data_IF_525706750195
#
_entry.id   IF_525706750195
#
_cell.length_a   1.000
_cell.length_b   1.000
_cell.length_c   1.000
_cell.angle_alpha   90.00
_cell.angle_beta   90.00
_cell.angle_gamma   90.00
#
_symmetry.space_group_name_H-M   'P 1'
#
loop_
_entity.id
_entity.type
_entity.pdbx_description
1 polymer ?
#
# COMPACT_ATOMS: atom_id res chain seq x y z
N UNK A 1 7.03 9.74 4.51
CA UNK A 1 6.02 9.17 5.62
C UNK A 1 6.14 7.93 5.12
N UNK A 2 5.98 7.24 3.86
CA UNK A 2 5.90 5.81 3.27
C UNK A 2 7.10 5.27 3.82
N UNK A 3 8.22 6.16 3.28
CA UNK A 3 9.76 5.67 3.43
C UNK A 3 9.94 5.12 5.26
N UNK A 4 9.57 6.21 5.69
CA UNK A 4 10.40 6.21 7.22
C UNK A 4 9.06 4.63 7.58
N UNK A 5 7.87 4.69 7.17
CA UNK A 5 7.19 3.53 7.82
C UNK A 5 7.36 2.01 6.96
N UNK A 6 7.59 1.81 6.22
CA UNK A 6 8.55 0.28 5.40
C UNK A 6 9.73 0.06 5.63
N UNK A 7 10.80 1.35 5.95
CA UNK A 7 12.00 0.86 6.01
C UNK A 7 12.49 0.69 6.97
N UNK A 8 12.03 1.85 8.17
CA UNK A 8 12.92 2.10 9.55
C UNK A 8 11.97 1.42 10.62
N UNK A 9 10.71 1.41 10.01
CA UNK A 9 9.77 1.37 11.01
C UNK A 9 9.95 -0.75 11.53
N UNK A 10 9.94 -1.63 10.37
CA UNK A 10 9.72 -2.91 10.65
C UNK A 10 11.25 -3.45 11.50
N UNK A 11 12.15 -3.10 10.65
CA UNK A 11 13.79 -3.23 11.74
C UNK A 11 13.91 -2.72 13.35
N UNK A 12 13.19 -1.38 13.12
CA UNK A 12 13.26 -0.80 15.23
C UNK A 12 12.82 -1.04 15.57
N UNK A 13 10.94 -1.62 15.25
CA UNK A 13 10.35 -2.41 16.01
C UNK A 13 10.55 -3.58 16.61
N UNK A 14 11.49 -4.40 15.71
CA UNK A 14 12.34 -5.97 15.95
C UNK A 14 13.37 -5.58 16.85
N UNK A 15 13.82 -4.40 17.33
CA UNK A 15 15.28 -4.24 17.96
C UNK A 15 14.28 -4.08 19.14
N UNK A 16 13.35 -2.93 19.00
CA UNK A 16 12.93 -2.28 20.56
C UNK A 16 12.27 -3.46 20.86
N UNK A 17 11.01 -4.46 20.57
CA UNK A 17 10.72 -5.52 20.88
C UNK A 17 11.84 -6.34 21.58
N UNK A 18 12.80 -6.31 21.14
CA UNK A 18 14.13 -7.17 21.55
C UNK A 18 14.71 -6.96 23.12
N UNK A 19 14.29 -5.42 23.08
CA UNK A 19 14.46 -4.36 24.10
C UNK A 19 13.60 -4.56 25.65
N UNK A 20 12.68 -5.00 25.36
CA UNK A 20 11.39 -5.00 25.55
C UNK A 20 10.10 -4.46 24.96
N UNK A 21 8.98 -5.63 25.43
CA UNK A 21 7.97 -5.52 24.04
C UNK A 21 7.13 -4.21 24.85
N UNK A 22 7.48 -3.66 25.96
CA UNK A 22 6.41 -2.37 26.03
C UNK A 22 7.21 -0.75 25.31
N UNK A 23 8.91 -1.08 25.09
CA UNK A 23 9.21 -0.08 24.60
C UNK A 23 8.81 0.59 23.38
N UNK A 24 8.23 0.06 22.37
CA UNK A 24 7.70 0.47 20.79
C UNK A 24 6.71 1.44 21.18
N UNK A 25 5.69 0.63 22.28
CA UNK A 25 4.57 1.55 22.83
C UNK A 25 4.82 2.76 23.18
N UNK A 26 5.77 2.90 24.36
CA UNK A 26 6.09 4.23 24.89
C UNK A 26 6.68 5.12 23.74
N UNK A 27 7.84 4.69 22.70
CA UNK A 27 8.47 5.76 22.07
C UNK A 27 7.36 6.51 21.15
N UNK A 28 6.51 5.70 20.78
CA UNK A 28 5.28 5.64 19.90
C UNK A 28 4.39 6.73 20.94
N UNK A 29 4.19 6.72 21.61
CA UNK A 29 3.71 7.25 22.60
C UNK A 29 4.57 8.63 22.45
N UNK A 30 5.37 8.76 22.99
CA UNK A 30 6.53 10.06 23.01
C UNK A 30 6.55 10.97 22.10
N UNK A 31 6.57 9.56 21.01
CA UNK A 31 6.79 10.84 19.14
C UNK A 31 5.62 11.41 19.14
N UNK A 32 4.16 10.72 19.33
CA UNK A 32 3.16 11.31 19.07
C UNK A 32 2.76 12.64 20.11
N UNK A 33 2.98 12.91 21.15
CA UNK A 33 2.92 14.07 22.26
C UNK A 33 3.88 14.99 21.78
N UNK A 34 5.21 14.48 21.12
CA UNK A 34 5.93 15.25 20.39
C UNK A 34 5.64 15.96 18.79
N UNK A 35 4.63 15.08 18.19
CA UNK A 35 4.54 16.02 17.19
C UNK A 35 3.24 16.24 17.64
N UNK A 36 2.16 16.19 18.55
CA UNK A 36 1.27 17.18 19.40
C UNK A 36 1.75 18.41 19.75
N UNK A 37 2.73 18.63 20.08
CA UNK A 37 3.78 19.66 20.70
C UNK A 37 3.92 20.49 19.61
N UNK A 38 4.80 20.01 18.41
CA UNK A 38 4.94 20.63 17.23
C UNK A 38 4.04 20.75 16.09
N UNK A 39 3.17 20.38 16.06
CA UNK A 39 1.69 20.42 15.48
C UNK A 39 0.98 22.02 16.48
N UNK A 40 1.02 21.73 17.57
CA UNK A 40 0.55 23.14 18.38
C UNK A 40 1.17 23.98 18.38
N UNK A 41 2.26 24.32 17.42
CA UNK A 41 3.52 25.96 17.84
C UNK A 41 2.88 26.05 16.76
N UNK A 42 2.28 25.20 15.36
CA UNK A 42 1.63 25.82 13.95
C UNK A 42 0.77 26.54 13.93
N UNK A 43 0.80 28.33 13.75
CA UNK A 43 -0.04 28.96 13.54
C UNK A 43 -0.70 29.38 12.33
N UNK A 44 -1.81 28.33 11.95
CA UNK A 44 -2.71 29.03 10.49
C UNK A 44 -3.24 29.51 10.44
N UNK A 45 -3.41 30.69 9.40
CA UNK A 45 -4.08 31.84 9.44
C UNK A 45 -5.69 31.43 9.04
N UNK A 46 -6.69 31.79 10.02
CA UNK A 46 -8.08 31.14 9.35
C UNK A 46 -8.56 30.91 8.26
N UNK A 47 -8.73 29.97 7.61
CA UNK A 47 -9.51 29.56 6.30
C UNK A 47 -10.78 30.04 6.16
N UNK A 48 -11.06 30.99 5.55
CA UNK A 48 -12.39 31.40 5.32
C UNK A 48 -13.25 29.71 4.75
N UNK A 49 -13.85 29.14 5.68
CA UNK A 49 -14.78 27.82 6.27
C UNK A 49 -15.45 28.17 4.83
N UNK A 50 -16.00 27.87 3.94
CA UNK A 50 -16.86 27.59 2.75
C UNK A 50 -17.52 26.24 3.60
N UNK A 51 -19.03 26.79 4.06
CA UNK A 51 -19.67 25.55 4.81
C UNK A 51 -20.16 24.92 3.47
N UNK A 52 -20.54 24.26 2.74
CA UNK A 52 -20.66 23.08 2.45
C UNK A 52 -20.86 21.86 3.17
N UNK A 53 -22.17 21.63 2.81
CA UNK A 53 -22.80 20.13 3.58
C UNK A 53 -22.01 19.08 3.42
N UNK A 54 -21.43 18.01 3.58
CA UNK A 54 -20.87 17.21 4.01
C UNK A 54 -21.49 16.29 2.62
N UNK A 55 -22.55 16.61 2.19
CA UNK A 55 -23.26 15.36 1.24
C UNK A 55 -23.24 16.07 -0.11
N UNK A 56 -23.03 17.58 -0.23
CA UNK A 56 -22.85 18.30 -0.95
C UNK A 56 -21.37 18.14 -1.77
N UNK A 57 -20.76 17.92 -0.60
CA UNK A 57 -19.15 18.27 -1.00
C UNK A 57 -18.98 16.79 -1.49
N UNK A 58 -19.19 15.34 -0.80
CA UNK A 58 -19.49 14.26 -1.47
C UNK A 58 -19.51 14.27 -2.69
N UNK A 59 -20.97 14.57 -3.14
CA UNK A 59 -21.76 14.78 -4.58
C UNK A 59 -20.95 15.35 -5.45
N UNK A 60 -20.29 16.62 -5.48
CA UNK A 60 -19.65 17.28 -6.05
C UNK A 60 -18.36 16.38 -6.63
N UNK A 61 -17.89 15.60 -5.47
CA UNK A 61 -16.65 15.17 -5.72
C UNK A 61 -17.05 13.74 -6.74
N UNK A 62 -17.82 12.88 -6.66
CA UNK A 62 -18.62 12.23 -7.31
C UNK A 62 -18.89 12.48 -8.59
N UNK A 63 -19.22 13.46 -8.69
CA UNK A 63 -20.01 14.64 -10.09
C UNK A 63 -19.07 14.64 -10.58
N UNK A 64 -17.46 14.70 -10.24
CA UNK A 64 -16.36 15.22 -10.96
C UNK A 64 -15.70 13.74 -11.48
N UNK A 65 -15.72 12.81 -10.19
CA UNK A 65 -15.02 11.76 -10.85
C UNK A 65 -15.97 10.94 -11.95
N UNK A 66 -17.03 11.56 -11.90
CA UNK A 66 -17.49 10.77 -13.01
C UNK A 66 -17.98 11.44 -14.59
N UNK A 67 -17.79 12.68 -14.23
CA UNK A 67 -17.35 13.40 -15.44
C UNK A 67 -16.09 13.41 -16.63
N UNK A 68 -14.83 12.60 -15.44
CA UNK A 68 -13.88 12.14 -15.98
C UNK A 68 -13.55 10.86 -15.86
N UNK A 69 -14.23 10.07 -16.86
CA UNK A 69 -14.01 8.28 -16.93
C UNK A 69 -12.38 8.15 -16.37
N UNK A 70 -11.32 8.49 -16.59
CA UNK A 70 -10.08 7.61 -16.24
C UNK A 70 -9.96 7.85 -14.66
N UNK A 71 -10.58 8.96 -13.91
CA UNK A 71 -10.38 9.17 -12.72
C UNK A 71 -11.01 8.17 -11.99
N UNK A 72 -12.50 7.88 -12.64
CA UNK A 72 -13.29 6.62 -11.90
C UNK A 72 -12.40 5.76 -12.08
N UNK A 73 -11.94 4.42 -13.65
CA UNK A 73 -11.37 3.44 -13.15
C UNK A 73 -10.08 3.63 -12.51
N UNK A 74 -8.74 4.31 -12.68
CA UNK A 74 -7.75 4.66 -11.79
C UNK A 74 -8.24 4.11 -10.07
N UNK A 75 -9.66 5.12 -9.71
CA UNK A 75 -10.56 4.30 -8.48
C UNK A 75 -11.02 3.01 -8.52
N UNK A 76 -11.05 2.48 -8.75
CA UNK A 76 -11.49 1.47 -9.45
C UNK A 76 -10.70 0.16 -9.31
N UNK A 77 -9.56 0.50 -10.25
CA UNK A 77 -8.08 -0.55 -10.24
C UNK A 77 -7.28 -0.22 -9.09
N UNK A 78 -7.37 0.98 -8.33
CA UNK A 78 -6.40 1.00 -7.53
C UNK A 78 -7.21 0.21 -5.95
N UNK A 79 -9.11 0.02 -6.24
CA UNK A 79 -9.25 -0.37 -5.41
C UNK A 79 -9.59 -2.26 -5.24
N UNK A 80 -9.73 -2.39 -6.64
CA UNK A 80 -9.06 -4.12 -6.61
C UNK A 80 -8.08 -4.28 -6.41
N UNK A 81 -6.97 -3.66 -6.77
CA UNK A 81 -5.33 -4.02 -6.43
C UNK A 81 -5.32 -3.75 -5.17
N UNK A 82 -6.21 -3.00 -4.17
CA UNK A 82 -5.70 -3.46 -2.34
C UNK A 82 -6.43 -4.36 -2.06
N UNK A 83 -7.29 -4.37 -2.42
CA UNK A 83 -7.99 -6.06 -2.31
C UNK A 83 -7.16 -6.85 -2.30
N UNK A 84 -6.82 -7.51 -3.38
CA UNK A 84 -6.14 -8.89 -3.97
C UNK A 84 -4.65 -8.50 -3.17
N UNK A 85 -4.16 -7.20 -3.11
CA UNK A 85 -3.11 -7.16 -2.27
C UNK A 85 -2.97 -7.49 -0.63
N UNK A 86 -3.89 -6.90 -0.04
CA UNK A 86 -4.17 -7.22 1.10
C UNK A 86 -4.68 -9.09 1.48
N UNK A 87 -5.42 -9.35 0.66
CA UNK A 87 -5.96 -11.13 0.39
C UNK A 87 -4.90 -11.70 0.55
N UNK A 88 -3.67 -11.27 -0.62
CA UNK A 88 -2.77 -12.14 -0.47
C UNK A 88 -1.55 -11.62 0.37
N UNK A 89 -1.43 -10.36 1.40
CA UNK A 89 -0.54 -10.47 2.55
C UNK A 89 -1.14 -10.72 3.11
N UNK A 90 -2.34 -11.22 3.56
CA UNK A 90 -2.75 -12.26 4.67
C UNK A 90 -2.45 -13.39 4.69
N UNK A 91 -2.84 -14.43 3.56
CA UNK A 91 -1.76 -15.07 2.97
C UNK A 91 -0.66 -16.00 3.11
N UNK A 92 0.29 -14.35 2.64
CA UNK A 92 1.59 -14.57 2.57
C UNK A 92 2.75 -14.99 4.05
N UNK A 93 2.20 -14.76 4.58
CA UNK A 93 3.08 -14.79 6.28
C UNK A 93 2.72 -16.33 6.45
N UNK A 94 1.58 -16.89 6.44
CA UNK A 94 1.68 -18.16 6.24
C UNK A 94 1.95 -18.88 5.60
N UNK A 95 1.80 -18.79 4.19
CA UNK A 95 3.03 -19.57 3.08
C UNK A 95 4.27 -19.69 3.53
N UNK A 96 4.80 -18.29 4.22
CA UNK A 96 5.98 -18.36 4.16
C UNK A 96 6.69 -18.78 5.25
N UNK A 97 5.98 -19.15 6.69
CA UNK A 97 6.36 -19.55 7.58
C UNK A 97 5.73 -21.39 7.68
N UNK A 98 4.38 -22.01 7.09
CA UNK A 98 4.24 -22.76 6.74
C UNK A 98 4.61 -23.94 5.73
N UNK A 99 5.03 -23.01 4.58
CA UNK A 99 5.21 -23.87 3.37
C UNK A 99 6.80 -23.80 3.38
N UNK A 100 6.49 -22.75 3.26
CA UNK A 100 8.58 -22.85 2.97
C UNK A 100 9.81 -22.52 4.05
N UNK A 101 8.98 -23.13 5.46
CA UNK A 101 9.13 -23.10 6.68
C UNK A 101 10.44 -21.82 7.15
N UNK A 102 10.12 -20.60 6.76
CA UNK A 102 10.72 -19.37 6.73
C UNK A 102 10.57 -18.97 8.11
N UNK A 103 11.82 -18.75 8.99
CA UNK A 103 11.88 -18.16 10.10
C UNK A 103 11.43 -16.58 10.14
N UNK A 104 10.25 -16.12 11.66
CA UNK A 104 10.22 -14.86 11.53
C UNK A 104 11.23 -13.83 11.45
N UNK A 105 12.40 -13.95 11.82
CA UNK A 105 13.98 -13.08 11.30
C UNK A 105 14.16 -13.12 9.56
N UNK A 106 14.08 -13.94 9.14
CA UNK A 106 14.61 -13.94 7.54
C UNK A 106 12.86 -13.89 6.66
N UNK A 107 11.93 -13.95 7.16
CA UNK A 107 10.43 -13.08 6.74
C UNK A 107 10.96 -11.26 6.84
N UNK A 108 11.38 -11.24 7.98
CA UNK A 108 11.79 -9.71 8.46
C UNK A 108 12.76 -9.10 7.31
N UNK A 109 14.05 -10.08 7.08
CA UNK A 109 14.54 -9.73 5.85
C UNK A 109 14.23 -9.74 4.38
N UNK A 110 13.43 -10.37 4.29
CA UNK A 110 12.05 -10.61 2.74
C UNK A 110 11.22 -9.04 2.87
N UNK A 111 11.37 -8.95 3.61
CA UNK A 111 9.99 -7.73 3.85
C UNK A 111 11.09 -5.97 3.67
N UNK A 112 12.17 -6.53 4.33
CA UNK A 112 13.32 -5.62 3.73
C UNK A 112 13.82 -5.32 2.58
N UNK A 113 14.21 -6.10 1.64
CA UNK A 113 14.35 -6.34 0.36
C UNK A 113 13.06 -5.94 -0.27
N UNK A 114 11.92 -6.03 -0.11
CA UNK A 114 10.68 -5.19 -0.79
C UNK A 114 10.62 -3.98 -0.29
N UNK A 115 11.28 -3.42 0.99
CA UNK A 115 10.58 -2.05 0.87
C UNK A 115 12.01 -1.37 -0.02
N UNK A 116 13.28 -2.21 0.00
CA UNK A 116 14.13 -1.46 -0.93
C UNK A 116 13.79 -1.81 -2.73
N UNK A 117 12.96 -2.65 -3.01
CA UNK A 117 11.72 -2.63 -4.05
C UNK A 117 11.15 -1.13 -4.26
N UNK A 118 10.62 -0.91 -3.14
CA UNK A 118 9.83 0.47 -3.54
C UNK A 118 10.59 1.31 -3.16
N UNK A 119 12.11 1.89 -2.52
CA UNK A 119 12.94 3.35 -2.99
C UNK A 119 13.22 2.69 -4.06
N UNK A 120 13.42 2.02 -5.16
CA UNK A 120 14.04 2.06 -6.15
C UNK A 120 13.36 2.26 -7.46
N UNK A 121 11.63 1.63 -7.25
CA UNK A 121 10.77 1.97 -8.04
C UNK A 121 10.13 3.19 -7.73
N UNK A 122 10.28 4.12 -6.61
CA UNK A 122 10.01 5.71 -6.49
C UNK A 122 11.21 6.18 -7.05
N UNK A 123 12.40 6.06 -6.94
CA UNK A 123 13.69 7.10 -7.26
C UNK A 123 13.85 6.77 -9.15
N UNK A 124 13.71 5.65 -9.33
CA UNK A 124 14.20 5.20 -10.79
C UNK A 124 12.24 5.80 -11.70
N UNK A 125 11.38 5.74 -11.04
CA UNK A 125 10.34 6.38 -11.53
C UNK A 125 9.79 7.48 -12.80
N UNK A 126 10.86 8.63 -12.54
CA UNK A 126 10.92 9.79 -13.98
C UNK A 126 11.87 9.31 -14.71
N UNK A 127 12.60 8.32 -14.42
CA UNK A 127 13.59 7.52 -15.67
C UNK A 127 12.55 6.98 -16.64
N UNK A 128 12.23 6.22 -15.93
CA UNK A 128 11.20 4.98 -16.56
C UNK A 128 9.85 5.42 -17.84
N UNK A 129 8.69 6.19 -16.69
CA UNK A 129 7.94 7.37 -17.47
C UNK A 129 8.86 8.04 -18.51
N UNK A 130 9.90 8.93 -18.32
CA UNK A 130 10.79 9.45 -19.54
C UNK A 130 11.10 8.49 -20.86
N UNK A 131 11.39 7.21 -20.42
CA UNK A 131 11.62 6.48 -21.69
C UNK A 131 10.67 5.61 -22.12
N UNK A 132 9.97 4.88 -21.29
CA UNK A 132 9.08 4.31 -22.31
C UNK A 132 7.31 4.63 -21.64
N UNK A 133 7.16 6.20 -20.93
CA UNK A 133 6.25 6.79 -21.33
C UNK A 133 4.59 6.39 -20.12
N UNK A 134 4.10 7.12 -19.75
CA UNK A 134 2.97 7.02 -18.53
C UNK A 134 2.28 5.63 -18.87
N UNK A 135 1.78 5.86 -19.97
CA UNK A 135 0.81 4.44 -19.97
C UNK A 135 1.48 3.15 -19.92
N UNK A 136 3.01 2.65 -20.56
CA UNK A 136 3.33 1.71 -20.40
C UNK A 136 3.96 1.15 -19.19
N UNK A 137 3.98 2.27 -18.67
CA UNK A 137 4.75 2.48 -17.16
C UNK A 137 3.44 1.45 -16.35
N UNK A 138 2.66 2.26 -16.68
CA UNK A 138 1.16 1.54 -15.45
C UNK A 138 0.85 0.35 -16.13
N UNK A 139 1.07 -0.54 -17.62
CA UNK A 139 0.44 -1.50 -17.97
C UNK A 139 1.74 -2.35 -16.95
N UNK A 140 3.06 -1.70 -17.39
CA UNK A 140 3.89 -2.60 -16.47
C UNK A 140 4.24 -3.32 -15.53
N UNK A 141 3.26 -1.97 -14.65
CA UNK A 141 2.98 -2.13 -13.35
C UNK A 141 2.00 -3.25 -12.56
N UNK A 142 1.04 -3.27 -13.68
CA UNK A 142 -0.16 -4.06 -12.97
C UNK A 142 0.42 -5.45 -13.56
N UNK A 143 1.25 -5.70 -14.74
CA UNK A 143 2.20 -7.04 -15.46
C UNK A 143 2.83 -7.21 -14.43
N UNK A 144 3.67 -6.95 -13.68
CA UNK A 144 4.78 -7.13 -12.73
C UNK A 144 3.70 -7.33 -11.33
N UNK A 145 2.83 -6.55 -10.86
CA UNK A 145 1.97 -7.30 -10.22
C UNK A 145 1.29 -9.07 -10.01
N UNK A 146 0.76 -8.90 -10.96
CA UNK A 146 0.34 -10.37 -11.45
C UNK A 146 1.43 -11.52 -11.68
N UNK A 147 2.03 -11.41 -12.51
CA UNK A 147 3.64 -12.02 -12.51
C UNK A 147 4.41 -11.87 -11.40
N UNK A 148 4.42 -11.01 -10.15
CA UNK A 148 5.40 -11.37 -9.09
C UNK A 148 4.15 -11.83 -8.35
N UNK A 149 2.72 -11.45 -8.01
CA UNK A 149 2.18 -12.81 -6.62
C UNK A 149 2.16 -13.52 -7.45
N UNK A 150 2.10 -14.14 -8.79
CA UNK A 150 2.04 -15.78 -9.14
C UNK A 150 3.07 -16.36 -8.77
N UNK A 151 4.50 -15.46 -9.11
CA UNK A 151 5.66 -15.79 -8.35
C UNK A 151 6.26 -16.26 -6.90
N UNK A 152 5.57 -15.58 -6.47
CA UNK A 152 5.18 -15.69 -5.33
C UNK A 152 4.77 -17.13 -4.86
N UNK A 153 3.37 -17.52 -5.18
CA UNK A 153 2.81 -18.65 -4.67
C UNK A 153 3.53 -19.74 -5.38
N UNK A 154 4.29 -19.61 -7.01
CA UNK A 154 5.15 -20.53 -6.90
C UNK A 154 6.36 -20.57 -6.45
N UNK A 155 6.55 -20.36 -5.40
CA UNK A 155 8.36 -20.08 -5.35
C UNK A 155 8.50 -21.47 -4.16
N UNK A 156 9.81 -22.26 -4.44
CA UNK A 156 10.34 -22.79 -3.26
C UNK A 156 11.55 -22.37 -2.29
N UNK A 157 11.34 -20.91 -2.23
CA UNK A 157 12.74 -20.23 -1.31
C UNK A 157 12.53 -19.24 -1.25
N UNK A 158 12.46 -18.84 0.63
CA UNK A 158 12.99 -17.48 0.61
C UNK A 158 13.38 -16.57 -0.29
N UNK A 159 14.25 -17.09 -0.90
CA UNK A 159 15.34 -15.80 -2.11
C UNK A 159 14.33 -15.95 -3.02
N UNK A 160 13.52 -16.82 -4.19
CA UNK A 160 12.63 -16.36 -4.98
C UNK A 160 11.42 -15.30 -4.36
N UNK A 161 11.15 -15.22 -3.36
CA UNK A 161 9.89 -14.77 -2.49
C UNK A 161 10.33 -13.33 -2.06
N UNK A 162 11.48 -12.98 -1.83
CA UNK A 162 12.15 -11.56 -1.72
C UNK A 162 12.55 -11.20 -3.36
N UNK A 163 13.05 -11.88 -4.17
CA UNK A 163 12.95 -11.03 -5.55
C UNK A 163 11.80 -10.68 -5.68
N UNK A 164 10.39 -11.85 -5.82
CA UNK A 164 9.11 -11.30 -6.28
C UNK A 164 8.72 -9.82 -5.54
N UNK A 165 8.86 -10.04 -4.57
CA UNK A 165 8.46 -9.05 -3.95
C UNK A 165 9.34 -7.85 -3.76
N UNK A 166 10.67 -7.85 -4.29
CA UNK A 166 10.83 -6.48 -4.84
C UNK A 166 10.91 -6.04 -5.77
N UNK A 167 10.43 -6.48 -6.90
CA UNK A 167 9.51 -6.03 -7.91
C UNK A 167 8.51 -5.94 -7.78
N UNK A 168 7.50 -6.62 -7.01
CA UNK A 168 5.90 -5.80 -6.79
C UNK A 168 6.18 -4.60 -6.11
N UNK A 169 6.86 -4.59 -4.49
CA UNK A 169 6.89 -3.27 -4.43
C UNK A 169 7.56 -1.98 -5.22
N UNK A 170 8.44 -2.39 -6.06
CA UNK A 170 9.18 -1.47 -7.10
C UNK A 170 8.09 -0.69 -8.12
N UNK A 171 7.05 -1.77 -8.44
CA UNK A 171 5.95 -1.53 -9.39
C UNK A 171 4.64 -0.70 -8.48
N UNK A 172 4.52 -1.30 -7.61
CA UNK A 172 3.71 -0.39 -6.85
C UNK A 172 4.21 0.85 -6.59
N UNK A 173 5.47 1.73 -6.59
CA UNK A 173 5.70 2.73 -6.05
C UNK A 173 5.64 3.54 -7.70
N UNK A 174 6.44 2.84 -8.46
CA UNK A 174 5.90 3.69 -9.81
C UNK A 174 4.37 4.01 -10.59
N UNK A 175 3.59 2.47 -9.98
CA UNK A 175 2.49 3.21 -10.24
C UNK A 175 1.76 4.37 -9.28
N UNK A 176 2.08 4.41 -7.80
CA UNK A 176 1.92 5.80 -7.05
C UNK A 176 2.04 6.86 -7.67
N UNK A 177 3.41 6.89 -7.89
CA UNK A 177 4.42 8.20 -8.65
C UNK A 177 3.71 8.32 -9.43
N UNK A 178 3.01 8.16 -10.92
CA UNK A 178 2.34 8.25 -11.77
C UNK A 178 1.11 8.27 -11.25
N UNK A 179 0.38 7.64 -10.65
CA UNK A 179 -1.30 7.99 -10.46
C UNK A 179 -1.57 9.04 -9.11
N UNK A 180 -0.58 9.45 -8.69
CA UNK A 180 -0.61 10.72 -7.42
C UNK A 180 -0.49 12.18 -8.41
N UNK A 181 0.93 11.72 -9.18
CA UNK A 181 1.28 13.06 -10.06
C UNK A 181 -0.06 13.63 -10.88
N UNK A 182 -0.26 12.28 -11.68
CA UNK A 182 -1.51 12.91 -13.02
C UNK A 182 -3.01 13.28 -11.99
N UNK A 183 -2.94 12.74 -10.73
CA UNK A 183 -4.33 13.40 -10.40
C UNK A 183 -4.06 15.27 -9.71
N UNK A 184 -2.65 15.16 -9.64
CA UNK A 184 -2.44 16.30 -8.73
C UNK A 184 -2.73 17.57 -9.80
N UNK A 185 -2.63 17.09 -10.83
CA UNK A 185 -2.29 17.84 -11.93
C UNK A 185 -3.70 18.22 -12.52
N UNK A 186 -4.46 17.34 -13.02
CA UNK A 186 -5.88 17.18 -13.35
C UNK A 186 -6.68 17.59 -12.40
N UNK A 187 -6.67 17.91 -11.04
CA UNK A 187 -8.46 17.65 -10.62
C UNK A 187 -7.74 19.32 -9.89
N UNK A 188 -8.96 19.99 -9.92
CA UNK A 188 -8.52 21.45 -9.58
C UNK A 188 -8.80 21.17 -8.21
N UNK A 189 -7.64 22.64 -7.72
CA UNK A 189 -7.08 22.25 -6.42
C UNK A 189 -8.62 22.23 -5.27
N UNK A 190 -9.34 23.16 -5.67
CA UNK A 190 -10.79 23.43 -4.58
C UNK A 190 -11.61 22.46 -4.37
N UNK A 191 -11.03 20.77 -5.72
CA UNK A 191 -11.83 19.73 -5.48
C UNK A 191 -11.03 18.35 -5.05
N UNK A 192 -9.68 19.01 -4.96
CA UNK A 192 -8.51 18.06 -4.77
C UNK A 192 -8.62 17.07 -3.19
N UNK A 193 -9.30 17.77 -2.49
CA UNK A 193 -9.26 17.34 -1.28
C UNK A 193 -10.65 15.88 -1.25
N UNK A 194 -12.25 16.86 -1.68
CA UNK A 194 -13.06 15.96 -2.06
C UNK A 194 -12.81 14.41 -2.68
N UNK A 195 -11.87 14.86 -4.01
CA UNK A 195 -11.74 13.63 -4.89
C UNK A 195 -10.61 12.44 -4.18
N UNK A 196 -9.70 13.28 -3.63
CA UNK A 196 -8.53 12.64 -2.72
C UNK A 196 -9.71 11.77 -1.62
N UNK A 197 -10.56 12.22 -0.82
CA UNK A 197 -11.18 11.16 0.13
C UNK A 197 -11.90 10.13 -0.43
N UNK A 198 -12.55 10.01 -2.23
CA UNK A 198 -13.02 9.11 -2.14
C UNK A 198 -12.19 7.97 -2.94
N UNK A 199 -11.29 8.54 -3.19
CA UNK A 199 -10.02 7.49 -3.96
C UNK A 199 -9.38 6.88 -1.85
N UNK A 200 -8.94 7.26 -1.43
CA UNK A 200 -8.87 6.76 0.33
C UNK A 200 -10.12 5.92 0.50
N UNK A 201 -11.42 5.97 0.18
CA UNK A 201 -12.75 5.05 0.61
C UNK A 201 -12.38 3.89 -0.22
N UNK A 202 -11.95 4.08 -1.50
CA UNK A 202 -11.32 2.74 -2.70
C UNK A 202 -10.50 2.21 -1.90
N UNK A 203 -9.46 2.70 -1.98
CA UNK A 203 -8.40 2.77 -1.11
C UNK A 203 -8.13 1.64 0.32
N UNK A 204 -9.19 2.47 1.34
CA UNK A 204 -8.82 1.31 2.33
C UNK A 204 -9.96 0.76 2.86
N UNK A 205 -11.27 0.81 2.39
CA UNK A 205 -12.10 0.25 2.09
C UNK A 205 -12.40 -1.30 1.38
N UNK A 206 -11.65 -1.28 0.38
CA UNK A 206 -11.57 -2.76 -0.05
C UNK A 206 -10.50 -3.61 0.64
N UNK A 207 -9.38 -3.33 1.30
CA UNK A 207 -8.72 -3.84 2.43
C UNK A 207 -9.44 -4.90 3.66
N UNK A 208 -10.11 -4.36 4.10
CA UNK A 208 -10.54 -5.01 5.17
C UNK A 208 -11.67 -6.33 4.24
N UNK A 209 -12.18 -5.96 3.01
CA UNK A 209 -12.95 -7.28 2.49
C UNK A 209 -11.67 -8.30 2.16
N UNK A 210 -10.75 -7.47 1.57
CA UNK A 210 -9.24 -8.40 0.88
C UNK A 210 -8.85 -9.05 2.28
N UNK A 211 -8.54 -8.48 3.46
CA UNK A 211 -8.15 -9.65 4.45
C UNK A 211 -9.22 -10.82 4.52
N UNK A 212 -10.36 -10.07 4.83
CA UNK A 212 -11.54 -11.13 5.06
C UNK A 212 -11.50 -12.43 4.17
N UNK A 213 -11.70 -12.12 2.78
CA UNK A 213 -11.88 -12.82 1.93
C UNK A 213 -10.66 -13.89 1.44
N UNK A 214 -9.05 -13.52 2.10
CA UNK A 214 -7.98 -14.17 1.77
C UNK A 214 -8.09 -15.37 3.25
N UNK A 215 -8.37 -14.81 4.13
CA UNK A 215 -8.70 -15.32 5.52
C UNK A 215 -9.50 -16.42 5.58
N UNK A 216 -10.95 -16.13 4.81
CA UNK A 216 -11.94 -17.28 4.51
C UNK A 216 -11.14 -18.59 3.25
N UNK A 217 -10.70 -17.70 2.51
CA UNK A 217 -10.00 -18.83 1.51
C UNK A 217 -9.27 -19.98 1.98
N UNK A 218 -8.45 -19.71 2.67
CA UNK A 218 -7.24 -20.54 3.65
C UNK A 218 -8.11 -21.10 4.14
N UNK A 219 -8.95 -20.76 5.50
CA UNK A 219 -9.77 -21.46 5.81
C UNK A 219 -10.72 -23.05 5.50
N UNK A 220 -11.30 -22.31 4.25
CA UNK A 220 -11.77 -23.36 3.12
C UNK A 220 -10.85 -24.50 2.55
N UNK A 221 -9.34 -23.71 1.88
CA UNK A 221 -8.96 -24.81 1.07
C UNK A 221 -8.20 -25.88 2.06
N UNK A 222 -7.69 -25.12 3.35
CA UNK A 222 -6.90 -26.45 4.44
C UNK A 222 -7.94 -27.14 5.19
N UNK A 223 -9.49 -26.71 5.08
CA UNK A 223 -10.32 -27.90 5.18
C UNK A 223 -10.82 -28.71 4.21
N UNK A 224 -10.93 -28.62 2.92
CA UNK A 224 -10.94 -29.41 1.70
C UNK A 224 -9.97 -30.50 1.76
N UNK A 225 -8.75 -29.68 1.05
CA UNK A 225 -7.35 -30.28 1.25
C UNK A 225 -6.00 -30.67 1.76
N UNK A 226 -6.29 -29.69 3.14
CA UNK A 226 -5.20 -29.93 3.66
C UNK A 226 -4.07 -28.99 3.94
N UNK A 227 -3.12 -28.25 4.75
CA UNK A 227 -2.59 -27.21 4.96
C UNK A 227 -1.55 -27.29 3.87
N UNK A 228 -1.03 -28.28 3.32
CA UNK A 228 -0.09 -28.56 2.43
C UNK A 228 -0.17 -27.80 0.55
N UNK A 229 -1.65 -28.31 0.59
CA UNK A 229 -2.44 -27.64 -0.94
C UNK A 229 -3.00 -26.13 -0.89
N UNK A 230 -3.18 -25.83 0.18
CA UNK A 230 -4.29 -24.76 1.04
C UNK A 230 -3.13 -23.09 0.82
#
# INVERSE_FOLDING_TARGET
EQLTNQFIGPPLAGVLIAAGIGIPFGLNAALLILAAGLVWMISLAPKVRIQTSFRKALMEGIAFMRSDPLLLRLAVVLGVANFIATATITIQVLFAQDVLAISAYSYGLILSVAAVGAITGSLLAPRFIAMLGTQTCLYLSIATWGIGYAAIGLSHSGLAMAIALFFVMAAAMLWNVITVSWRQRRIPPALLGRVNSIYRFFRWGSMPLGAMTGGILVSVLEHEFGREIA
#
